data_IF_766799540902
#
_entry.id   IF_766799540902
#
_cell.length_a   1.000
_cell.length_b   1.000
_cell.length_c   1.000
_cell.angle_alpha   90.00
_cell.angle_beta   90.00
_cell.angle_gamma   90.00
#
_symmetry.space_group_name_H-M   'P 1'
#
loop_
_entity.id
_entity.type
_entity.pdbx_description
1 polymer ?
#
# COMPACT_ATOMS: atom_id res chain seq x y z
N UNK A 1 0.46 14.56 1.78
CA UNK A 1 0.81 12.88 1.89
C UNK A 1 0.56 12.36 0.51
N UNK A 2 1.47 11.27 0.02
CA UNK A 2 1.72 11.01 -1.51
C UNK A 2 0.43 10.15 -1.51
N UNK A 3 -0.35 9.83 -0.99
CA UNK A 3 -1.57 8.78 -1.09
C UNK A 3 -2.59 9.03 -0.05
N UNK A 4 -3.10 10.39 0.18
CA UNK A 4 -4.58 10.67 0.91
C UNK A 4 -5.27 9.85 1.13
N UNK A 5 -5.54 9.19 0.16
CA UNK A 5 -7.02 8.28 0.26
C UNK A 5 -6.30 6.94 0.95
N UNK A 6 -4.90 6.88 1.38
CA UNK A 6 -4.42 5.45 1.99
C UNK A 6 -4.61 4.44 1.34
N UNK A 7 -4.55 3.07 2.13
CA UNK A 7 -4.09 1.77 1.27
C UNK A 7 -5.20 1.33 1.03
N UNK A 8 -5.73 0.45 0.36
CA UNK A 8 -6.76 -0.70 0.04
C UNK A 8 -6.27 -2.15 0.76
N UNK A 9 -6.53 -2.86 1.59
CA UNK A 9 -5.98 -4.16 1.93
C UNK A 9 -7.28 -5.16 1.92
N UNK A 10 -7.11 -6.08 0.87
CA UNK A 10 -7.84 -7.63 0.75
C UNK A 10 -7.43 -8.59 1.74
N UNK A 11 -8.18 -9.12 2.55
CA UNK A 11 -7.75 -10.93 2.64
C UNK A 11 -6.61 -11.13 2.09
N UNK A 12 -6.22 -12.98 2.37
CA UNK A 12 -5.08 -13.34 1.79
C UNK A 12 -6.29 -14.53 1.03
N UNK A 13 -6.20 -14.07 -0.52
CA UNK A 13 -6.42 -15.03 -1.46
C UNK A 13 -5.69 -15.59 -2.45
N UNK A 14 -5.75 -16.91 -3.41
CA UNK A 14 -5.31 -17.49 -4.16
C UNK A 14 -5.17 -16.66 -5.44
N UNK A 15 -3.76 -16.40 -5.40
CA UNK A 15 -3.94 -15.30 -6.79
C UNK A 15 -3.78 -16.20 -8.31
N UNK A 16 -4.45 -14.95 -9.68
CA UNK A 16 -4.47 -15.27 -10.25
C UNK A 16 -5.89 -15.92 -11.03
N UNK A 17 -7.04 -15.65 -9.70
CA UNK A 17 -8.09 -15.68 -9.55
C UNK A 17 -8.75 -14.68 -9.92
N UNK A 18 -10.41 -14.79 -10.76
CA UNK A 18 -11.58 -13.77 -10.70
C UNK A 18 -11.89 -13.07 -8.98
N UNK A 19 -12.05 -14.05 -8.31
CA UNK A 19 -12.56 -13.43 -7.15
C UNK A 19 -11.27 -12.62 -6.01
N UNK A 20 -10.06 -12.86 -6.50
CA UNK A 20 -9.27 -12.02 -5.81
C UNK A 20 -8.84 -10.70 -6.92
N UNK A 21 -9.50 -11.08 -8.52
CA UNK A 21 -9.52 -9.62 -9.51
C UNK A 21 -10.51 -8.97 -8.78
N UNK A 22 -11.59 -9.48 -8.27
CA UNK A 22 -12.98 -8.57 -8.05
C UNK A 22 -12.70 -7.95 -6.85
N UNK A 23 -11.75 -8.45 -5.82
CA UNK A 23 -11.92 -7.58 -4.67
C UNK A 23 -10.91 -6.52 -4.94
N UNK A 24 -10.05 -6.94 -5.55
CA UNK A 24 -8.78 -5.72 -5.59
C UNK A 24 -8.91 -4.59 -6.22
N UNK A 25 -10.41 -4.63 -7.58
CA UNK A 25 -10.58 -3.76 -8.39
C UNK A 25 -12.07 -3.34 -7.00
N UNK A 26 -12.49 -3.76 -6.22
CA UNK A 26 -13.22 -2.92 -5.33
C UNK A 26 -12.38 -2.15 -4.78
N UNK A 27 -11.97 -2.56 -4.31
CA UNK A 27 -10.33 -1.44 -3.01
C UNK A 27 -9.94 -0.51 -4.06
N UNK A 28 -10.00 -0.07 -5.42
CA UNK A 28 -8.96 0.51 -6.23
C UNK A 28 -10.20 1.77 -6.72
N UNK A 29 -11.41 1.26 -6.12
CA UNK A 29 -12.67 2.20 -6.16
C UNK A 29 -11.99 3.65 -5.23
N UNK A 30 -11.98 3.51 -4.21
CA UNK A 30 -11.59 4.29 -2.68
C UNK A 30 -10.11 4.10 -2.95
N UNK A 31 -9.11 3.77 -3.00
CA UNK A 31 -7.83 3.64 -2.96
C UNK A 31 -7.05 3.86 -4.31
N UNK A 32 -5.90 4.25 -4.84
CA UNK A 32 -4.95 4.14 -5.54
C UNK A 32 -3.62 3.07 -4.91
N UNK A 33 -3.43 2.56 -4.45
CA UNK A 33 -2.85 1.49 -3.62
C UNK A 33 -3.86 0.23 -2.61
N UNK A 34 -3.57 -0.88 -3.29
CA UNK A 34 -4.22 -1.94 -2.62
C UNK A 34 -3.36 -3.17 -2.28
N UNK A 35 -2.87 -3.49 -1.39
CA UNK A 35 -1.93 -4.67 -0.66
C UNK A 35 -2.61 -5.88 -0.27
N UNK A 36 -1.49 -6.93 -1.17
CA UNK A 36 -2.40 -7.96 -0.87
C UNK A 36 -1.19 -8.37 0.44
N UNK A 37 -1.94 -9.36 1.26
CA UNK A 37 -0.99 -9.51 2.58
C UNK A 37 -0.42 -10.97 1.86
N UNK A 38 0.84 -11.16 2.53
CA UNK A 38 1.66 -12.18 2.14
C UNK A 38 2.09 -12.27 0.48
N UNK A 39 2.15 -11.33 -0.31
CA UNK A 39 2.20 -11.27 -1.61
C UNK A 39 2.64 -10.20 -2.20
N UNK A 40 1.86 -8.66 -2.00
CA UNK A 40 2.96 -7.79 -2.81
C UNK A 40 1.80 -6.57 -3.00
N UNK A 41 1.96 -5.61 -3.26
CA UNK A 41 0.84 -4.78 -3.67
C UNK A 41 0.56 -4.03 -5.32
N UNK A 42 0.01 -3.42 -5.02
CA UNK A 42 -0.94 -3.22 -6.87
C UNK A 42 -0.98 -1.38 -6.68
N UNK A 43 -0.41 -0.66 -7.53
CA UNK A 43 -1.34 0.54 -7.82
C UNK A 43 -1.28 0.94 -9.20
N UNK A 44 -2.40 2.30 -9.09
CA UNK A 44 -2.84 2.80 -10.26
C UNK A 44 -2.32 4.25 -10.65
N UNK A 45 -2.09 4.61 -11.10
CA UNK A 45 -2.34 6.14 -11.67
C UNK A 45 -1.95 6.38 -13.29
N UNK A 46 -2.03 7.72 -13.76
CA UNK A 46 -2.20 7.73 -14.73
C UNK A 46 -1.12 7.63 -15.99
N UNK A 47 0.05 7.68 -15.06
CA UNK A 47 0.96 7.42 -15.84
C UNK A 47 1.96 6.37 -15.48
N UNK A 48 3.00 5.37 -16.26
CA UNK A 48 4.16 5.14 -15.46
C UNK A 48 4.73 4.77 -14.41
N UNK A 49 5.11 6.59 -14.65
CA UNK A 49 5.93 7.46 -13.31
C UNK A 49 5.30 7.57 -11.90
N UNK A 50 3.83 7.90 -12.44
CA UNK A 50 3.12 7.95 -11.32
C UNK A 50 2.62 6.57 -10.50
N UNK A 51 2.26 5.69 -10.88
CA UNK A 51 1.83 4.17 -10.62
C UNK A 51 3.34 3.29 -10.06
N UNK A 52 4.13 3.77 -10.64
CA UNK A 52 5.79 3.16 -10.27
C UNK A 52 5.99 4.45 -8.80
N UNK A 53 5.93 6.10 -8.62
CA UNK A 53 6.18 6.26 -7.71
C UNK A 53 5.40 6.39 -6.58
N UNK A 54 4.13 6.42 -6.89
CA UNK A 54 3.36 5.67 -5.89
C UNK A 54 3.75 4.45 -4.75
N UNK A 55 4.10 3.60 -5.77
CA UNK A 55 4.19 2.22 -5.03
C UNK A 55 5.36 2.18 -4.47
N UNK A 56 6.71 3.17 -4.97
CA UNK A 56 8.55 3.25 -4.38
C UNK A 56 8.08 3.92 -3.13
N UNK A 57 7.33 5.23 -3.32
CA UNK A 57 7.02 6.14 -1.76
C UNK A 57 6.56 4.81 -0.80
N UNK A 58 5.29 4.01 -0.97
CA UNK A 58 5.22 3.12 -0.69
C UNK A 58 5.89 1.94 0.47
N UNK A 59 7.18 1.73 -0.60
CA UNK A 59 7.91 0.96 -0.17
C UNK A 59 9.11 1.26 0.81
N UNK A 60 9.32 2.33 0.09
CA UNK A 60 10.53 3.15 1.10
C UNK A 60 9.65 3.51 2.57
N UNK A 61 8.41 3.38 2.37
CA UNK A 61 8.07 3.96 3.90
C UNK A 61 7.92 2.81 4.78
N UNK A 62 7.63 1.48 3.94
CA UNK A 62 7.56 -0.04 4.53
C UNK A 62 9.15 -0.37 5.32
N UNK A 63 10.33 0.08 4.10
CA UNK A 63 11.40 -0.40 4.50
C UNK A 63 12.28 0.64 5.77
N UNK A 64 11.61 1.20 5.49
CA UNK A 64 12.49 2.44 6.90
C UNK A 64 11.39 1.87 8.37
N UNK A 65 10.25 1.81 8.06
CA UNK A 65 9.53 1.00 9.35
C UNK A 65 9.96 -0.40 9.50
N UNK A 66 10.38 -1.57 8.72
CA UNK A 66 10.82 -1.97 9.10
C UNK A 66 12.62 -2.11 9.58
N UNK A 67 13.07 -1.13 9.56
CA UNK A 67 14.49 -1.17 9.98
C UNK A 67 14.26 -0.42 11.95
N UNK A 68 12.89 0.21 11.72
CA UNK A 68 12.88 0.96 12.94
C UNK A 68 12.29 -0.12 14.29
N UNK A 69 11.47 -0.52 13.17
CA UNK A 69 10.49 -1.81 14.61
C UNK A 69 11.84 -3.24 14.71
N UNK A 70 12.60 -3.23 13.64
CA UNK A 70 14.16 -4.47 13.68
C UNK A 70 14.74 -3.99 15.18
N UNK A 71 14.93 -2.42 15.50
CA UNK A 71 15.84 -1.35 16.03
C UNK A 71 15.32 -1.84 17.46
N UNK A 72 14.02 -2.04 17.85
CA UNK A 72 13.85 -2.37 19.11
C UNK A 72 12.72 -1.15 19.71
N UNK A 73 12.55 0.22 18.19
CA UNK A 73 11.75 1.12 18.72
C UNK A 73 10.26 1.24 18.56
N UNK A 74 9.77 1.52 19.01
CA UNK A 74 8.04 1.67 18.82
C UNK A 74 7.85 2.88 18.18
N UNK A 75 6.93 2.41 16.87
CA UNK A 75 6.71 3.61 16.28
C UNK A 75 5.56 4.57 16.98
N UNK A 76 6.22 5.78 16.54
CA UNK A 76 5.81 6.93 17.12
C UNK A 76 4.83 7.74 15.91
N UNK A 77 3.30 8.12 15.99
CA UNK A 77 3.04 8.19 15.15
C UNK A 77 2.94 9.88 14.49
N UNK A 78 3.72 10.22 13.87
CA UNK A 78 3.48 11.48 13.40
C UNK A 78 2.59 12.26 13.65
N UNK A 79 3.31 13.70 14.17
CA UNK A 79 1.91 14.57 14.99
C UNK A 79 1.15 15.30 13.87
N UNK A 80 -0.09 15.00 13.99
CA UNK A 80 -1.15 15.33 13.07
C UNK A 80 -1.01 17.00 13.02
N UNK A 81 -0.50 17.51 12.30
CA UNK A 81 -0.63 19.02 12.16
C UNK A 81 -2.17 19.31 11.98
N UNK A 82 -2.67 20.17 13.35
CA UNK A 82 -4.26 21.05 13.09
C UNK A 82 -3.77 22.39 11.84
#
# INVERSE_FOLDING_TARGET
>A
MVFPDGIGIVPWMVPGTDGIGTQTAEQMQEHSLVLWPFHGIFGSGPTLDDAFGLIDTAEKSAEIMVKVLSMGARSKPFPVAN
#
